data_IF_832366511695
#
_entry.id   IF_832366511695
#
_cell.length_a   1.000
_cell.length_b   1.000
_cell.length_c   1.000
_cell.angle_alpha   90.00
_cell.angle_beta   90.00
_cell.angle_gamma   90.00
#
_symmetry.space_group_name_H-M   'P 1'
#
loop_
_entity.id
_entity.type
_entity.pdbx_description
1 polymer ?
#
# COMPACT_ATOMS: atom_id res chain seq x y z
N UNK A 1 -14.32 -25.98 6.49
CA UNK A 1 -13.19 -26.47 7.92
C UNK A 1 -13.20 -25.21 8.20
N UNK A 2 -13.59 -24.51 9.66
CA UNK A 2 -13.59 -25.45 10.78
C UNK A 2 -14.96 -24.45 11.71
N UNK A 3 -15.99 -25.17 12.20
CA UNK A 3 -16.15 -24.72 13.48
C UNK A 3 -17.54 -23.81 13.75
N UNK A 4 -18.14 -24.20 13.55
CA UNK A 4 -19.89 -23.61 13.89
C UNK A 4 -19.60 -24.07 15.47
N UNK A 5 -18.91 -23.36 16.61
CA UNK A 5 -19.03 -23.03 18.10
C UNK A 5 -20.58 -23.25 18.74
N UNK A 6 -21.11 -24.45 19.15
CA UNK A 6 -22.18 -24.44 20.09
C UNK A 6 -22.37 -23.56 21.08
N UNK A 7 -23.48 -22.45 21.22
CA UNK A 7 -23.47 -21.75 22.40
C UNK A 7 -24.20 -22.70 23.42
N UNK A 8 -23.36 -23.62 24.17
CA UNK A 8 -23.48 -23.58 25.49
C UNK A 8 -24.53 -23.06 26.45
N UNK A 9 -25.89 -22.72 26.70
CA UNK A 9 -26.23 -22.49 27.32
C UNK A 9 -25.51 -22.72 28.49
N UNK A 10 -24.99 -21.76 29.69
CA UNK A 10 -24.34 -22.33 30.91
C UNK A 10 -25.77 -21.84 31.42
N UNK A 11 -26.00 -23.12 32.37
CA UNK A 11 -26.89 -23.29 33.43
C UNK A 11 -26.89 -22.29 34.31
N UNK A 12 -27.79 -20.98 34.87
CA UNK A 12 -27.92 -19.87 35.94
C UNK A 12 -28.27 -21.24 37.04
N UNK A 13 -27.02 -20.99 38.08
CA UNK A 13 -27.54 -21.45 39.36
C UNK A 13 -28.44 -21.36 40.16
N UNK A 14 -30.01 -21.12 39.34
CA UNK A 14 -30.91 -21.01 40.85
C UNK A 14 -31.09 -22.05 41.33
N UNK A 15 -30.97 -22.40 42.67
CA UNK A 15 -30.98 -23.27 43.23
C UNK A 15 -30.84 -23.07 44.92
N UNK A 16 -32.03 -22.56 45.38
CA UNK A 16 -32.72 -22.61 46.74
C UNK A 16 -34.23 -22.24 46.93
N UNK A 17 -34.53 -23.84 47.08
CA UNK A 17 -36.61 -23.71 47.28
C UNK A 17 -36.33 -23.36 48.54
N UNK A 18 -37.08 -22.55 49.27
CA UNK A 18 -38.45 -22.95 50.72
C UNK A 18 -37.68 -21.84 51.91
N UNK A 19 -39.02 -21.57 52.26
CA UNK A 19 -39.61 -21.51 53.60
C UNK A 19 -39.10 -19.69 54.08
N UNK A 20 -40.64 -19.01 54.29
CA UNK A 20 -40.20 -17.92 55.73
C UNK A 20 -39.77 -16.89 55.05
N UNK A 21 -41.17 -15.59 55.14
CA UNK A 21 -40.68 -14.09 55.35
C UNK A 21 -40.10 -14.34 56.76
N UNK A 22 -39.16 -13.04 57.46
CA UNK A 22 -39.28 -12.03 58.30
C UNK A 22 -38.07 -10.98 57.75
N UNK A 23 -38.31 -9.93 58.13
CA UNK A 23 -37.44 -8.58 58.27
C UNK A 23 -37.45 -7.60 57.16
N UNK A 24 -38.01 -6.58 57.22
CA UNK A 24 -36.88 -5.30 56.53
C UNK A 24 -35.37 -4.98 56.40
N UNK A 25 -34.77 -5.44 57.27
CA UNK A 25 -33.22 -5.92 57.26
C UNK A 25 -32.95 -6.28 55.63
N UNK A 26 -33.32 -7.24 55.25
CA UNK A 26 -32.79 -7.75 54.26
C UNK A 26 -32.61 -7.22 52.53
N UNK A 27 -33.92 -6.27 52.90
CA UNK A 27 -33.87 -5.31 50.78
C UNK A 27 -32.47 -5.07 50.82
N UNK A 28 -31.97 -4.16 52.05
CA UNK A 28 -30.26 -3.88 51.42
C UNK A 28 -29.53 -4.43 50.89
N UNK A 29 -29.25 -5.49 51.62
CA UNK A 29 -28.42 -6.88 51.42
C UNK A 29 -28.34 -7.30 50.00
N UNK A 30 -29.87 -7.33 49.51
CA UNK A 30 -30.21 -7.54 48.25
C UNK A 30 -30.13 -6.83 46.95
N UNK A 31 -30.40 -4.91 47.73
CA UNK A 31 -29.75 -4.29 46.52
C UNK A 31 -28.00 -4.37 46.51
N UNK A 32 -27.34 -4.46 47.81
CA UNK A 32 -26.01 -4.17 47.81
C UNK A 32 -25.12 -5.93 46.92
N UNK A 33 -25.93 -6.66 47.18
CA UNK A 33 -25.64 -7.67 46.13
C UNK A 33 -25.49 -7.34 44.30
N UNK A 34 -26.79 -6.79 44.33
CA UNK A 34 -27.29 -6.70 42.95
C UNK A 34 -26.33 -5.32 42.11
N UNK A 35 -25.56 -4.75 43.20
CA UNK A 35 -24.75 -3.02 43.04
C UNK A 35 -23.54 -3.82 42.54
N UNK A 36 -22.84 -5.51 43.59
CA UNK A 36 -21.56 -5.31 43.41
C UNK A 36 -21.45 -6.41 42.06
N UNK A 37 -22.78 -7.17 41.70
CA UNK A 37 -22.23 -8.16 40.48
C UNK A 37 -22.74 -7.22 39.28
N UNK A 38 -23.23 -6.58 39.26
CA UNK A 38 -23.58 -5.56 37.65
C UNK A 38 -22.08 -4.53 37.52
N UNK A 39 -21.26 -4.05 38.52
CA UNK A 39 -19.97 -3.57 38.40
C UNK A 39 -19.26 -4.30 37.57
N UNK A 40 -19.26 -5.87 38.40
CA UNK A 40 -18.53 -6.79 37.89
C UNK A 40 -18.58 -7.28 36.87
N UNK A 41 -19.59 -7.37 36.11
CA UNK A 41 -20.35 -7.82 34.92
C UNK A 41 -19.16 -6.62 33.86
N UNK A 42 -19.55 -5.11 34.04
CA UNK A 42 -18.95 -3.86 33.73
C UNK A 42 -16.95 -4.50 33.06
N UNK A 43 -16.60 -4.97 34.32
CA UNK A 43 -15.35 -5.10 34.54
C UNK A 43 -14.36 -6.56 33.50
N UNK A 44 -15.60 -7.05 33.08
CA UNK A 44 -15.44 -8.37 32.31
C UNK A 44 -14.66 -7.79 30.91
N UNK A 45 -12.86 -8.17 30.87
CA UNK A 45 -11.90 -7.50 29.84
C UNK A 45 -12.82 -7.56 28.61
N UNK A 46 -13.96 -8.81 28.41
CA UNK A 46 -14.24 -8.85 26.86
C UNK A 46 -15.05 -7.67 26.27
N UNK A 47 -15.81 -6.85 27.01
CA UNK A 47 -16.34 -5.52 26.69
C UNK A 47 -15.35 -4.70 26.17
N UNK A 48 -14.35 -3.97 26.98
CA UNK A 48 -13.13 -3.15 26.89
C UNK A 48 -12.61 -3.58 25.84
N UNK A 49 -12.14 -4.58 25.12
CA UNK A 49 -11.43 -5.62 23.74
C UNK A 49 -13.04 -5.35 22.41
N UNK A 50 -13.89 -4.86 23.07
CA UNK A 50 -14.64 -5.02 21.89
C UNK A 50 -14.65 -3.24 21.47
N UNK A 51 -14.59 -2.53 22.17
CA UNK A 51 -14.59 -0.93 22.10
C UNK A 51 -13.36 -0.15 21.45
N UNK A 52 -11.90 -1.12 21.47
CA UNK A 52 -11.14 -1.15 20.83
C UNK A 52 -11.01 -1.78 19.14
N UNK A 53 -11.68 -2.32 19.00
CA UNK A 53 -11.77 -3.57 17.85
C UNK A 53 -12.89 -2.82 16.78
N UNK A 54 -13.48 -1.79 16.63
CA UNK A 54 -14.50 -1.70 16.04
C UNK A 54 -14.56 -2.15 14.10
N UNK A 55 -14.55 -2.56 13.75
CA UNK A 55 -14.46 -3.11 12.68
C UNK A 55 -14.89 -2.04 11.55
N UNK A 56 -15.94 -0.94 11.91
CA UNK A 56 -16.11 0.03 11.08
C UNK A 56 -14.97 1.15 10.97
N UNK A 57 -14.70 1.13 11.86
CA UNK A 57 -13.35 2.09 12.51
C UNK A 57 -12.51 1.63 12.15
N UNK A 58 -11.78 0.47 11.46
CA UNK A 58 -10.83 0.01 11.01
C UNK A 58 -10.77 0.27 9.24
N UNK A 59 -12.67 0.10 8.83
CA UNK A 59 -12.38 0.19 7.50
C UNK A 59 -12.25 1.59 6.95
N UNK A 60 -12.86 2.59 7.47
CA UNK A 60 -12.79 3.97 7.32
C UNK A 60 -11.22 4.16 7.78
N UNK A 61 -10.45 4.03 8.30
CA UNK A 61 -8.69 4.40 8.85
C UNK A 61 -7.76 4.07 7.50
N UNK A 62 -8.24 2.38 7.22
CA UNK A 62 -7.60 1.81 6.10
C UNK A 62 -8.04 2.93 4.68
N UNK A 63 -9.50 2.61 4.66
CA UNK A 63 -9.45 3.80 3.39
C UNK A 63 -8.56 4.97 3.49
N UNK A 64 -8.80 5.89 4.77
CA UNK A 64 -8.45 7.40 4.51
C UNK A 64 -6.93 7.36 4.55
N UNK A 65 -5.97 5.94 4.84
CA UNK A 65 -4.36 6.18 4.56
C UNK A 65 -4.06 5.89 3.52
N UNK A 66 -5.05 4.59 2.69
CA UNK A 66 -4.45 4.69 0.89
C UNK A 66 -4.88 5.69 0.46
N UNK A 67 -6.29 6.67 0.42
CA UNK A 67 -6.28 8.09 0.07
C UNK A 67 -5.17 8.66 0.27
N UNK A 68 -4.74 9.26 1.22
CA UNK A 68 -3.78 10.10 1.82
C UNK A 68 -1.96 9.68 1.10
N UNK A 69 -1.84 8.11 1.34
CA UNK A 69 -0.58 7.91 0.36
C UNK A 69 -1.08 8.43 -1.32
N UNK A 70 -2.02 7.79 -2.11
CA UNK A 70 -2.44 8.16 -3.13
C UNK A 70 -1.77 9.58 -3.55
N UNK A 71 -3.09 10.49 -2.45
CA UNK A 71 -2.75 11.76 -2.68
C UNK A 71 -1.51 12.33 -2.61
N UNK A 72 -0.97 12.23 -1.52
CA UNK A 72 1.09 11.55 -1.59
C UNK A 72 2.00 11.90 -2.52
N UNK A 73 1.41 10.67 -3.16
CA UNK A 73 2.26 10.23 -4.51
C UNK A 73 1.81 10.92 -5.89
N UNK A 74 0.66 11.13 -5.87
CA UNK A 74 0.30 12.29 -7.16
C UNK A 74 0.48 13.54 -6.80
N UNK A 75 0.89 14.14 -5.56
CA UNK A 75 1.24 15.98 -5.19
C UNK A 75 2.92 15.53 -5.29
N UNK A 76 3.20 14.50 -4.86
CA UNK A 76 4.74 14.32 -4.92
C UNK A 76 5.37 14.40 -6.62
N UNK A 77 4.66 13.32 -7.36
CA UNK A 77 4.95 13.59 -8.61
C UNK A 77 4.86 14.49 -9.48
N UNK A 78 3.45 15.42 -9.04
CA UNK A 78 2.94 16.76 -10.20
C UNK A 78 4.53 17.44 -9.50
N UNK A 79 4.31 17.45 -8.38
CA UNK A 79 5.60 18.83 -8.38
C UNK A 79 6.72 18.32 -8.72
N UNK A 80 7.51 16.65 -9.36
CA UNK A 80 8.56 16.47 -9.66
C UNK A 80 8.05 16.93 -11.28
N UNK A 81 7.14 16.61 -11.23
CA UNK A 81 6.96 17.16 -13.61
C UNK A 81 6.87 18.80 -13.54
N UNK A 82 6.19 19.42 -12.88
CA UNK A 82 6.79 20.64 -13.42
C UNK A 82 8.18 20.74 -12.76
N UNK A 83 9.17 20.44 -11.51
CA UNK A 83 10.32 21.15 -11.65
C UNK A 83 10.99 20.93 -13.33
N UNK A 84 10.74 19.74 -13.41
CA UNK A 84 11.45 18.92 -14.55
C UNK A 84 11.01 19.51 -16.00
N UNK A 85 9.71 20.55 -16.03
CA UNK A 85 9.16 21.00 -17.41
C UNK A 85 9.73 22.42 -17.38
N UNK A 86 10.03 23.11 -16.13
CA UNK A 86 11.12 24.20 -16.01
C UNK A 86 12.66 23.52 -16.16
N UNK A 87 13.36 23.15 -15.95
CA UNK A 87 14.51 22.77 -15.63
C UNK A 87 14.57 22.03 -16.31
N UNK A 88 15.23 22.09 -17.88
CA UNK A 88 15.82 21.20 -18.48
C UNK A 88 17.31 19.84 -18.48
N UNK A 89 16.59 19.11 -18.13
CA UNK A 89 17.71 18.11 -17.87
C UNK A 89 18.80 17.57 -19.25
N UNK A 90 18.47 18.14 -20.74
CA UNK A 90 19.81 17.96 -21.81
C UNK A 90 20.53 19.52 -21.26
N UNK A 91 20.28 20.35 -20.76
CA UNK A 91 21.15 21.51 -21.13
C UNK A 91 22.01 22.12 -19.53
N UNK A 92 21.54 21.37 -18.10
CA UNK A 92 21.93 21.21 -16.57
C UNK A 92 22.49 20.16 -16.63
N UNK A 93 23.91 20.57 -16.50
CA UNK A 93 24.84 19.96 -16.42
C UNK A 93 24.80 19.46 -14.66
N UNK A 94 23.79 19.97 -14.10
CA UNK A 94 23.77 19.64 -12.42
C UNK A 94 23.26 18.60 -12.30
N UNK A 95 22.01 18.01 -12.98
CA UNK A 95 21.02 17.03 -13.08
C UNK A 95 22.20 15.78 -13.01
N UNK A 96 21.80 14.76 -11.81
CA UNK A 96 22.83 13.33 -11.61
C UNK A 96 22.82 12.77 -12.51
N UNK A 97 23.57 12.56 -13.80
CA UNK A 97 23.96 11.53 -14.42
C UNK A 97 23.55 10.16 -13.30
N UNK A 98 23.03 9.01 -14.29
CA UNK A 98 22.40 7.95 -13.48
C UNK A 98 23.93 7.45 -13.02
N UNK A 99 24.38 7.47 -11.42
CA UNK A 99 25.18 6.42 -10.95
C UNK A 99 25.69 5.49 -11.54
N UNK A 100 24.40 4.72 -11.67
CA UNK A 100 25.09 2.82 -12.24
C UNK A 100 25.76 3.42 -13.41
N UNK A 101 25.91 3.95 -14.41
CA UNK A 101 26.58 4.46 -15.55
C UNK A 101 27.76 5.18 -14.97
N UNK A 102 27.83 5.78 -14.12
CA UNK A 102 29.09 6.47 -13.61
C UNK A 102 30.18 5.28 -13.11
N UNK A 103 30.05 4.00 -12.35
CA UNK A 103 30.37 3.22 -11.68
C UNK A 103 30.71 2.31 -12.51
N UNK A 104 30.11 2.13 -13.43
CA UNK A 104 30.33 0.56 -14.35
C UNK A 104 30.06 0.50 -15.87
N UNK A 105 30.04 2.16 -16.59
CA UNK A 105 30.01 2.55 -17.57
C UNK A 105 28.93 1.62 -18.67
N UNK A 106 27.87 0.72 -17.92
CA UNK A 106 27.11 0.61 -18.56
C UNK A 106 25.32 0.95 -18.20
N UNK A 107 24.55 0.89 -19.20
CA UNK A 107 23.28 1.59 -19.57
C UNK A 107 22.30 0.51 -18.76
N UNK A 108 21.23 1.26 -17.59
CA UNK A 108 20.60 0.40 -17.05
C UNK A 108 19.46 0.30 -17.82
N UNK A 109 18.32 -0.21 -17.52
CA UNK A 109 17.17 -0.20 -18.19
C UNK A 109 16.27 1.04 -18.07
N UNK A 110 16.21 1.84 -16.97
CA UNK A 110 15.95 2.92 -16.49
C UNK A 110 16.71 4.32 -17.37
N UNK A 111 17.78 3.74 -17.44
CA UNK A 111 18.56 5.09 -17.85
C UNK A 111 18.35 5.82 -18.87
N UNK A 112 18.49 7.25 -19.06
CA UNK A 112 17.50 8.20 -19.95
C UNK A 112 16.04 8.59 -19.30
N UNK A 113 15.52 8.15 -18.63
CA UNK A 113 13.91 7.89 -18.41
C UNK A 113 13.77 9.21 -18.37
N UNK A 114 14.52 10.73 -16.85
CA UNK A 114 14.48 12.00 -16.76
C UNK A 114 14.27 13.14 -18.07
N UNK A 115 15.34 11.94 -18.88
CA UNK A 115 15.09 13.01 -20.14
C UNK A 115 13.80 12.62 -21.50
N UNK A 116 13.62 11.24 -21.01
CA UNK A 116 12.75 10.84 -21.73
C UNK A 116 11.34 11.39 -21.34
N UNK A 117 10.77 11.60 -19.89
CA UNK A 117 9.37 12.34 -19.33
C UNK A 117 9.71 14.01 -19.87
N UNK A 118 11.10 14.55 -19.57
CA UNK A 118 11.42 15.82 -20.01
C UNK A 118 10.40 16.37 -21.66
N UNK A 119 10.87 15.36 -22.46
CA UNK A 119 10.64 15.43 -24.10
C UNK A 119 9.45 15.41 -24.19
N UNK A 120 8.31 13.61 -23.72
CA UNK A 120 7.02 13.75 -23.44
C UNK A 120 6.72 15.28 -23.01
N UNK A 121 6.96 15.94 -21.86
CA UNK A 121 6.19 17.01 -21.33
C UNK A 121 6.43 18.23 -22.40
N UNK A 122 7.51 17.98 -23.12
CA UNK A 122 7.10 19.07 -24.18
C UNK A 122 6.84 19.05 -25.42
N UNK A 123 5.92 17.66 -25.63
CA UNK A 123 5.14 16.72 -26.32
C UNK A 123 6.40 16.28 -27.74
N UNK A 124 7.35 16.14 -27.39
CA UNK A 124 8.49 15.15 -28.11
C UNK A 124 8.06 13.59 -27.98
N UNK A 125 7.58 13.50 -28.43
CA UNK A 125 7.34 11.99 -28.07
C UNK A 125 8.52 11.18 -28.56
N UNK A 126 9.02 11.56 -29.75
CA UNK A 126 10.12 11.06 -30.75
C UNK A 126 11.27 10.70 -29.79
N UNK A 127 11.53 12.05 -29.43
CA UNK A 127 12.59 12.08 -28.83
C UNK A 127 12.58 11.10 -27.02
N UNK A 128 10.90 11.40 -26.95
CA UNK A 128 11.03 10.36 -25.63
C UNK A 128 11.58 8.86 -25.56
N UNK A 129 11.07 8.15 -26.96
CA UNK A 129 10.88 7.15 -27.01
C UNK A 129 12.80 7.01 -27.99
N UNK A 130 13.09 7.67 -28.46
CA UNK A 130 14.59 7.32 -28.58
C UNK A 130 15.74 7.61 -26.86
N UNK A 131 15.17 8.38 -25.91
CA UNK A 131 15.88 8.24 -24.41
C UNK A 131 15.26 6.90 -23.55
N UNK A 132 14.21 6.58 -23.77
CA UNK A 132 13.75 5.47 -23.23
C UNK A 132 12.56 4.68 -23.38
N UNK A 133 13.01 3.62 -24.30
CA UNK A 133 11.48 3.07 -24.90
C UNK A 133 10.39 2.27 -23.68
N UNK A 134 10.77 2.40 -22.91
CA UNK A 134 10.56 1.87 -21.84
C UNK A 134 9.52 2.15 -20.75
N UNK A 135 9.86 3.76 -21.01
CA UNK A 135 9.02 4.61 -20.21
C UNK A 135 7.58 4.64 -20.61
N UNK A 136 6.76 4.23 -21.69
CA UNK A 136 5.42 4.58 -21.40
C UNK A 136 4.53 3.34 -20.77
N UNK A 137 5.47 1.85 -21.52
CA UNK A 137 4.97 0.67 -21.20
C UNK A 137 5.44 0.54 -19.43
N UNK A 138 6.04 1.16 -19.04
CA UNK A 138 6.66 1.18 -17.44
C UNK A 138 5.43 1.88 -16.71
N UNK A 139 4.95 3.09 -17.63
CA UNK A 139 3.83 4.07 -17.08
C UNK A 139 2.60 3.02 -16.64
N UNK A 140 2.33 2.81 -17.58
CA UNK A 140 0.91 1.78 -17.61
C UNK A 140 1.07 1.35 -17.02
N UNK A 141 2.15 0.12 -16.77
CA UNK A 141 1.98 -1.13 -16.00
C UNK A 141 2.23 -0.38 -14.34
N UNK A 142 2.98 0.61 -13.99
CA UNK A 142 2.82 1.13 -12.40
C UNK A 142 1.28 1.45 -12.48
N UNK A 143 0.63 1.76 -13.04
CA UNK A 143 -0.75 2.56 -12.93
C UNK A 143 -1.48 1.56 -12.94
N UNK A 144 -1.44 0.17 -13.80
CA UNK A 144 -2.02 -0.68 -13.22
C UNK A 144 -1.89 -1.66 -11.96
N UNK A 145 -0.87 -1.41 -11.62
CA UNK A 145 0.00 -1.95 -10.70
C UNK A 145 -0.82 -1.00 -9.09
N UNK A 146 -0.70 0.04 -9.27
CA UNK A 146 -1.15 0.87 -8.43
C UNK A 146 -2.65 0.51 -8.21
N UNK A 147 -3.53 0.45 -8.96
CA UNK A 147 -5.27 0.32 -9.14
C UNK A 147 -5.06 -1.22 -8.17
N UNK A 148 -4.24 -2.07 -9.25
CA UNK A 148 -4.35 -3.92 -8.38
C UNK A 148 -2.93 -4.59 -8.16
N UNK A 149 -2.21 -3.55 -6.62
CA UNK A 149 -0.95 -4.49 -6.16
C UNK A 149 -0.92 -5.70 -6.10
N UNK A 150 -1.68 -6.48 -5.92
CA UNK A 150 -1.88 -7.94 -5.64
C UNK A 150 -1.28 -8.60 -7.38
N UNK A 151 -1.49 -7.76 -8.36
CA UNK A 151 -1.20 -8.50 -9.72
C UNK A 151 0.29 -8.93 -9.57
N UNK A 152 1.19 -7.69 -9.14
CA UNK A 152 2.61 -7.82 -8.97
C UNK A 152 3.02 -8.65 -8.43
N UNK A 153 2.78 -9.48 -7.56
CA UNK A 153 3.27 -10.36 -7.08
C UNK A 153 2.57 -11.83 -7.58
N UNK A 154 2.16 -11.79 -8.93
CA UNK A 154 1.55 -12.92 -9.41
C UNK A 154 2.55 -13.29 -10.72
N UNK A 155 3.44 -14.28 -10.30
CA UNK A 155 4.68 -15.00 -11.05
C UNK A 155 4.57 -14.82 -13.00
N UNK A 156 2.92 -14.71 -13.20
CA UNK A 156 2.94 -14.60 -15.00
C UNK A 156 2.88 -13.17 -15.29
N UNK A 157 3.21 -11.97 -14.45
CA UNK A 157 3.22 -10.48 -14.45
C UNK A 157 4.65 -10.51 -14.25
N UNK A 158 5.33 -10.70 -12.79
CA UNK A 158 6.36 -10.53 -12.50
C UNK A 158 7.92 -11.20 -13.42
N UNK A 159 7.98 -12.46 -13.74
CA UNK A 159 8.37 -12.92 -14.54
C UNK A 159 8.78 -12.32 -16.16
N UNK A 160 7.76 -11.88 -16.65
CA UNK A 160 7.96 -11.46 -17.89
C UNK A 160 8.30 -10.14 -18.13
N UNK A 161 8.17 -9.28 -16.73
CA UNK A 161 8.36 -7.90 -16.73
C UNK A 161 9.74 -8.19 -16.36
N UNK A 162 10.30 -9.17 -15.69
CA UNK A 162 11.76 -9.34 -15.10
C UNK A 162 12.87 -9.64 -16.73
N UNK A 163 12.14 -10.58 -17.33
CA UNK A 163 12.74 -10.92 -18.57
C UNK A 163 12.75 -9.52 -19.30
N UNK A 164 12.00 -9.11 -19.72
CA UNK A 164 12.13 -7.46 -20.84
C UNK A 164 12.88 -7.04 -20.15
N UNK A 165 13.07 -6.34 -18.81
CA UNK A 165 13.85 -5.68 -18.24
C UNK A 165 15.08 -5.96 -18.21
N UNK A 166 15.36 -7.69 -18.21
CA UNK A 166 16.75 -7.95 -18.61
C UNK A 166 17.24 -7.90 -20.27
N UNK A 167 16.54 -8.54 -21.16
CA UNK A 167 16.38 -7.95 -22.60
C UNK A 167 17.10 -6.84 -22.86
N UNK A 168 15.96 -6.10 -22.59
CA UNK A 168 16.29 -4.62 -22.86
C UNK A 168 17.61 -4.30 -22.46
N UNK A 169 18.04 -4.34 -20.86
CA UNK A 169 19.35 -3.82 -20.23
C UNK A 169 20.58 -4.59 -21.17
N UNK A 170 20.29 -5.80 -21.72
CA UNK A 170 21.18 -6.52 -22.59
C UNK A 170 21.28 -5.95 -23.89
N UNK A 171 20.68 -6.00 -24.81
CA UNK A 171 20.30 -5.20 -26.03
C UNK A 171 21.32 -3.87 -25.86
N UNK A 172 20.29 -2.86 -25.41
CA UNK A 172 21.32 -1.52 -25.02
C UNK A 172 22.78 -1.40 -24.73
N UNK A 173 23.50 -2.48 -24.03
CA UNK A 173 24.74 -2.61 -23.66
C UNK A 173 25.59 -3.29 -25.07
N UNK A 174 24.82 -3.77 -26.22
CA UNK A 174 25.57 -4.20 -27.19
C UNK A 174 25.72 -3.16 -28.43
N UNK A 175 27.06 -2.75 -28.64
CA UNK A 175 27.16 -2.03 -29.42
C UNK A 175 27.28 -2.66 -31.15
N UNK A 176 26.25 -2.80 -31.36
CA UNK A 176 26.10 -3.89 -32.82
C UNK A 176 24.40 -2.17 -33.15
N UNK A 177 24.94 -1.93 -34.54
CA UNK A 177 23.81 -1.21 -35.31
C UNK A 177 22.44 -2.68 -35.38
N UNK A 178 21.07 -2.25 -35.12
CA UNK A 178 20.76 -1.19 -34.51
C UNK A 178 20.60 -0.49 -33.23
N UNK A 179 20.80 -1.57 -32.20
CA UNK A 179 20.67 -1.42 -30.54
C UNK A 179 21.56 -0.37 -29.96
N UNK A 180 22.59 0.34 -30.65
CA UNK A 180 23.15 1.79 -30.89
C UNK A 180 21.64 3.18 -30.61
N UNK A 181 21.12 2.93 -31.04
CA UNK A 181 19.88 3.78 -30.86
C UNK A 181 18.97 4.09 -29.50
N UNK A 182 19.02 2.26 -29.34
CA UNK A 182 18.50 2.59 -27.76
C UNK A 182 19.32 3.01 -26.52
N UNK A 183 20.63 3.45 -26.85
CA UNK A 183 21.95 4.12 -26.06
C UNK A 183 21.14 5.81 -25.51
N UNK A 184 20.68 5.96 -24.83
CA UNK A 184 20.32 7.49 -24.61
C UNK A 184 21.73 8.45 -24.66
N UNK A 185 21.88 8.65 -25.95
CA UNK A 185 23.05 9.77 -26.40
C UNK A 185 22.66 11.51 -26.23
#
# INVERSE_FOLDING_TARGET
MLQARSRRRQKLPCGHGLHSAPELSSMESILRCRCSGLLRIMQHPDFQESAGNDPVKKIKQERLVKLLFFIFLAAAGGIGLIFLYFHNPVATRWLPQCSFYRLTGLYCSGCGTTRALYAALHGDFYAAFRYNLLLFPSLILIGVLLWKPRLALRAWVAYPVLIILVLYWILRNIPVYPFLLLAPH
#
